data_IF_223000065532
#
_entry.id   IF_223000065532
#
_cell.length_a   1.000
_cell.length_b   1.000
_cell.length_c   1.000
_cell.angle_alpha   90.00
_cell.angle_beta   90.00
_cell.angle_gamma   90.00
#
_symmetry.space_group_name_H-M   'P 1'
#
loop_
_entity.id
_entity.type
_entity.pdbx_description
1 polymer ?
#
# COMPACT_ATOMS: atom_id res chain seq x y z
N UNK A 1 5.18 -9.63 -14.86
CA UNK A 1 3.62 -9.14 -15.63
C UNK A 1 3.67 -7.49 -15.55
N UNK A 2 3.46 -7.26 -16.46
CA UNK A 2 3.10 -6.19 -17.44
C UNK A 2 2.99 -5.14 -16.43
N UNK A 3 3.12 -3.98 -16.36
CA UNK A 3 2.56 -2.68 -15.70
C UNK A 3 1.21 -2.82 -16.00
N UNK A 4 0.72 -2.33 -17.35
CA UNK A 4 -0.91 -2.12 -17.31
C UNK A 4 -1.17 -3.72 -16.96
N UNK A 5 -1.62 -4.84 -16.70
CA UNK A 5 -1.73 -6.46 -15.87
C UNK A 5 -1.28 -5.80 -14.06
N UNK A 6 -0.53 -5.33 -14.01
CA UNK A 6 -0.48 -4.89 -12.45
C UNK A 6 -1.49 -3.96 -12.03
N UNK A 7 -1.35 -2.31 -12.94
CA UNK A 7 -1.86 -1.49 -12.60
C UNK A 7 -3.82 -1.73 -12.58
N UNK A 8 -4.41 -3.05 -13.48
CA UNK A 8 -5.54 -3.42 -13.95
C UNK A 8 -6.03 -4.46 -12.23
N UNK A 9 -4.81 -5.22 -11.84
CA UNK A 9 -5.28 -5.91 -10.38
C UNK A 9 -5.07 -4.93 -9.45
N UNK A 10 -3.97 -4.07 -9.44
CA UNK A 10 -3.81 -3.28 -8.41
C UNK A 10 -5.67 -2.33 -8.07
N UNK A 11 -5.93 -1.84 -9.21
CA UNK A 11 -7.56 -1.03 -9.00
C UNK A 11 -8.08 -2.05 -8.69
N UNK A 12 -8.38 -2.97 -8.68
CA UNK A 12 -9.50 -4.23 -8.82
C UNK A 12 -9.69 -4.38 -6.92
N UNK A 13 -7.56 -4.26 -6.67
CA UNK A 13 -7.71 -4.83 -5.52
C UNK A 13 -7.91 -3.86 -4.71
N UNK A 14 -7.39 -2.35 -5.32
CA UNK A 14 -7.91 -1.63 -4.37
C UNK A 14 -9.85 -1.26 -4.40
N UNK A 15 -10.50 -1.71 -5.26
CA UNK A 15 -11.95 -1.67 -5.29
C UNK A 15 -12.40 -2.06 -4.59
N UNK A 16 -12.44 -3.26 -4.24
CA UNK A 16 -12.06 -4.70 -3.48
C UNK A 16 -12.33 -4.07 -1.78
N UNK A 17 -11.24 -3.84 -1.96
CA UNK A 17 -10.64 -3.35 -0.33
C UNK A 17 -11.93 -1.57 -0.24
N UNK A 18 -12.03 -0.95 -0.64
CA UNK A 18 -12.75 0.42 -0.85
C UNK A 18 -14.19 0.04 -0.44
N UNK A 19 -14.53 -1.20 -1.23
CA UNK A 19 -15.69 -1.87 -0.80
C UNK A 19 -16.05 -2.34 0.26
N UNK A 20 -14.83 -3.40 0.83
CA UNK A 20 -15.46 -3.74 2.10
C UNK A 20 -15.46 -2.89 2.98
N UNK A 21 -14.18 -1.96 3.01
CA UNK A 21 -14.35 -0.83 4.03
C UNK A 21 -15.79 0.17 4.14
N UNK A 22 -16.47 0.29 2.50
CA UNK A 22 -17.51 0.91 2.86
C UNK A 22 -18.79 -0.27 3.58
N UNK A 23 -18.53 -1.32 3.49
CA UNK A 23 -19.75 -2.56 3.84
C UNK A 23 -19.72 -2.51 5.53
N UNK A 24 -18.12 -2.12 6.13
CA UNK A 24 -17.66 -2.58 7.67
C UNK A 24 -18.59 -1.28 8.41
N UNK A 25 -18.86 -0.05 8.29
CA UNK A 25 -20.28 0.46 8.92
C UNK A 25 -21.59 0.00 8.96
N UNK A 26 -22.08 -0.54 7.72
CA UNK A 26 -23.25 -0.85 7.51
C UNK A 26 -23.58 -2.52 8.50
N UNK A 27 -22.50 -3.15 7.91
CA UNK A 27 -22.44 -4.72 9.24
C UNK A 27 -21.96 -4.08 10.62
N UNK A 28 -21.73 -3.01 11.50
CA UNK A 28 -20.92 -2.62 12.87
C UNK A 28 -21.64 -1.08 12.75
N UNK A 29 -22.30 -0.53 12.79
CA UNK A 29 -23.29 0.38 13.32
C UNK A 29 -22.77 1.09 14.66
N UNK A 30 -22.62 -0.02 15.55
CA UNK A 30 -21.96 0.39 16.82
C UNK A 30 -20.92 0.73 17.36
N UNK A 31 -20.37 0.32 16.37
CA UNK A 31 -18.34 0.40 16.71
C UNK A 31 -18.08 1.48 15.69
N UNK A 32 -17.32 2.34 16.23
CA UNK A 32 -16.09 3.23 15.36
C UNK A 32 -15.04 2.37 14.92
N UNK A 33 -15.48 1.71 13.58
CA UNK A 33 -13.71 1.20 13.07
C UNK A 33 -12.95 1.85 12.16
N UNK A 34 -13.62 2.96 11.39
CA UNK A 34 -13.17 3.83 10.58
C UNK A 34 -12.69 5.24 11.33
N UNK A 35 -11.73 5.31 10.80
CA UNK A 35 -11.12 6.57 11.57
C UNK A 35 -11.68 7.87 10.28
N UNK A 36 -11.77 9.21 10.88
CA UNK A 36 -12.56 10.18 10.47
C UNK A 36 -11.95 10.63 8.91
N UNK A 37 -11.06 10.45 8.95
CA UNK A 37 -10.01 10.57 7.59
C UNK A 37 -9.62 9.15 6.92
N UNK A 38 -10.64 8.46 6.95
CA UNK A 38 -10.00 6.91 6.49
C UNK A 38 -9.59 6.72 4.95
N UNK A 39 -10.69 7.81 4.38
CA UNK A 39 -10.42 8.03 2.86
C UNK A 39 -8.90 8.41 2.38
N UNK A 40 -9.09 9.44 2.81
CA UNK A 40 -7.19 9.91 2.87
C UNK A 40 -6.48 9.23 2.89
N UNK A 41 -6.35 8.59 4.26
CA UNK A 41 -5.14 7.43 3.96
C UNK A 41 -5.52 6.14 3.30
N UNK A 42 -6.50 6.02 3.17
CA UNK A 42 -6.27 5.06 1.88
C UNK A 42 -5.47 5.71 0.32
N UNK A 43 -6.53 6.35 -0.05
CA UNK A 43 -5.84 7.32 -1.50
C UNK A 43 -4.08 7.44 -1.19
N UNK A 44 -3.55 7.71 0.38
CA UNK A 44 -2.70 8.45 -0.01
C UNK A 44 -1.19 7.26 0.16
N UNK A 45 -1.97 6.00 0.98
CA UNK A 45 -1.25 4.24 0.78
C UNK A 45 -1.46 3.86 0.06
N UNK A 46 -2.57 3.80 -0.73
CA UNK A 46 -2.73 3.59 -2.24
C UNK A 46 -1.87 4.01 -3.02
N UNK A 47 -1.87 5.38 -3.18
CA UNK A 47 -0.81 6.14 -3.94
C UNK A 47 0.41 5.64 -3.92
N UNK A 48 0.96 6.27 -2.32
CA UNK A 48 2.50 5.68 -2.40
C UNK A 48 2.69 4.17 -2.41
N UNK A 49 1.98 3.08 -2.67
CA UNK A 49 2.06 1.62 -2.76
C UNK A 49 2.60 1.79 -4.22
N UNK A 50 1.69 2.83 -5.12
CA UNK A 50 1.55 2.47 -6.98
C UNK A 50 2.75 3.24 -6.95
N UNK A 51 3.36 3.78 -6.86
CA UNK A 51 4.47 4.78 -7.06
C UNK A 51 5.63 4.21 -6.74
N UNK A 52 5.61 3.75 -5.01
CA UNK A 52 6.58 2.25 -4.74
C UNK A 52 7.15 1.33 -6.02
N UNK A 53 6.08 0.78 -6.09
CA UNK A 53 5.96 -0.25 -7.55
C UNK A 53 6.61 0.41 -8.64
N UNK A 54 5.77 0.88 -9.36
CA UNK A 54 6.80 1.74 -10.64
C UNK A 54 8.10 2.08 -10.33
N UNK A 55 8.69 2.43 -8.94
CA UNK A 55 10.01 2.76 -8.83
C UNK A 55 10.99 1.20 -8.92
N UNK A 56 10.12 0.14 -8.19
CA UNK A 56 10.92 -0.83 -8.16
C UNK A 56 10.92 -1.66 -9.06
N UNK A 57 9.51 -1.72 -10.14
CA UNK A 57 9.45 -2.01 -11.55
C UNK A 57 10.66 -1.66 -12.81
N UNK A 58 11.11 -0.63 -12.76
CA UNK A 58 11.86 0.22 -13.35
C UNK A 58 13.12 -0.39 -13.38
N UNK A 59 13.65 -0.57 -11.63
CA UNK A 59 14.84 -0.84 -11.09
C UNK A 59 15.36 -2.54 -11.43
N UNK A 60 13.75 -3.16 -11.74
CA UNK A 60 14.06 -4.55 -11.81
C UNK A 60 14.35 -4.87 -13.38
N UNK A 61 14.05 -3.88 -14.56
CA UNK A 61 14.43 -3.76 -15.93
C UNK A 61 15.74 -3.62 -16.57
N UNK A 62 16.29 -3.05 -15.68
CA UNK A 62 17.75 -2.88 -16.00
C UNK A 62 18.62 -3.77 -15.53
N UNK A 63 19.09 -4.41 -14.36
CA UNK A 63 19.76 -5.91 -14.35
C UNK A 63 19.25 -6.55 -12.70
N UNK A 64 19.53 -7.73 -12.88
CA UNK A 64 18.71 -8.45 -11.55
C UNK A 64 19.33 -8.22 -10.12
N UNK A 65 20.81 -7.82 -9.79
CA UNK A 65 21.37 -7.38 -8.86
C UNK A 65 20.54 -6.06 -8.42
N UNK A 66 20.63 -5.21 -9.39
CA UNK A 66 19.91 -3.77 -9.05
C UNK A 66 18.05 -3.62 -8.95
N UNK A 67 17.69 -5.25 -9.61
CA UNK A 67 16.67 -5.31 -9.25
C UNK A 67 15.83 -5.45 -7.93
N UNK A 68 16.85 -6.14 -7.36
CA UNK A 68 16.44 -6.92 -6.29
C UNK A 68 17.12 -5.41 -4.76
N UNK A 69 17.54 -4.41 -5.43
CA UNK A 69 18.41 -3.21 -4.22
C UNK A 69 16.90 -2.21 -5.05
N UNK A 70 16.59 -2.07 -5.97
CA UNK A 70 15.42 -1.23 -6.25
C UNK A 70 13.94 -1.59 -5.63
N UNK A 71 14.10 -3.20 -5.19
CA UNK A 71 12.34 -3.04 -4.59
C UNK A 71 12.96 -2.84 -3.12
N UNK A 72 14.04 -3.45 -2.25
CA UNK A 72 14.43 -2.92 -1.01
C UNK A 72 14.48 -1.11 -0.62
N UNK A 73 14.72 -0.75 -2.01
CA UNK A 73 14.84 0.96 -1.76
C UNK A 73 13.09 1.25 -1.92
N UNK A 74 12.61 1.22 -2.80
CA UNK A 74 10.91 1.26 -2.63
C UNK A 74 10.10 1.17 -1.93
N UNK A 75 10.58 -0.19 -0.82
CA UNK A 75 10.26 -0.80 0.18
C UNK A 75 10.45 0.60 1.14
N UNK A 76 11.79 0.81 1.82
CA UNK A 76 12.20 1.71 2.74
C UNK A 76 11.63 3.02 2.29
N UNK A 77 11.66 3.39 0.70
CA UNK A 77 11.40 4.81 0.75
C UNK A 77 9.38 4.84 1.38
N UNK A 78 8.90 4.23 1.07
CA UNK A 78 7.47 4.23 1.17
C UNK A 78 7.37 3.95 2.62
N UNK A 79 7.77 3.06 3.37
CA UNK A 79 7.63 3.14 4.50
C UNK A 79 8.34 4.09 5.41
N UNK A 80 9.09 4.96 5.02
CA UNK A 80 9.72 6.63 5.42
C UNK A 80 8.36 7.34 5.43
N UNK A 81 7.87 7.37 4.43
CA UNK A 81 7.07 8.49 3.76
C UNK A 81 5.59 8.29 4.67
N UNK A 82 5.43 6.64 4.71
CA UNK A 82 4.14 6.57 5.71
C UNK A 82 4.55 6.41 7.20
N UNK A 83 5.46 6.93 7.43
CA UNK A 83 6.17 6.89 8.92
C UNK A 83 5.67 8.07 8.71
N UNK A 84 6.38 9.07 8.36
CA UNK A 84 6.25 10.47 8.25
C UNK A 84 4.60 10.88 8.13
N UNK A 85 4.10 10.59 7.10
CA UNK A 85 2.56 10.86 7.18
C UNK A 85 1.83 10.62 8.22
N UNK A 86 1.63 9.47 9.41
CA UNK A 86 1.29 9.27 10.19
C UNK A 86 1.29 9.64 11.66
N UNK A 87 3.11 10.29 11.47
CA UNK A 87 3.64 11.04 12.94
C UNK A 87 3.45 12.24 13.06
N UNK A 88 2.66 12.83 11.65
CA UNK A 88 1.96 14.72 11.11
C UNK A 88 0.92 14.33 11.52
N UNK A 89 0.12 13.41 11.00
CA UNK A 89 -1.11 13.40 11.31
C UNK A 89 -1.68 13.01 12.63
N UNK A 90 -1.04 12.17 13.23
CA UNK A 90 -1.27 12.08 14.61
C UNK A 90 -1.29 13.39 15.36
N UNK A 91 -0.01 14.04 15.01
CA UNK A 91 0.28 15.61 16.32
C UNK A 91 -0.88 16.06 15.40
N UNK A 92 -1.70 16.61 15.02
CA UNK A 92 -2.74 17.70 14.56
C UNK A 92 -3.72 17.17 14.46
N UNK A 93 -3.93 15.73 14.88
CA UNK A 93 -4.84 15.54 15.25
C UNK A 93 -5.92 14.58 16.11
N UNK A 94 -6.97 14.62 17.58
CA UNK A 94 -7.00 14.75 18.62
C UNK A 94 -7.70 12.93 18.50
N UNK A 95 -8.06 12.65 17.44
CA UNK A 95 -8.45 11.30 17.44
C UNK A 95 -8.22 10.40 18.20
N UNK A 96 -9.22 9.48 18.08
CA UNK A 96 -8.61 8.13 19.34
C UNK A 96 -7.45 7.56 18.26
N UNK A 97 -6.22 7.52 18.74
CA UNK A 97 -5.55 7.14 18.07
C UNK A 97 -4.84 5.75 17.53
N UNK A 98 -5.46 4.94 18.66
CA UNK A 98 -5.80 3.45 18.61
C UNK A 98 -6.55 2.70 17.12
N UNK A 99 -7.50 3.73 16.97
CA UNK A 99 -8.62 3.34 15.55
C UNK A 99 -7.78 3.86 14.48
N UNK A 100 -7.27 5.39 14.73
CA UNK A 100 -6.24 5.70 13.36
C UNK A 100 -5.46 4.35 13.29
N UNK A 101 -4.46 4.51 14.07
CA UNK A 101 -3.20 3.28 14.02
C UNK A 101 -3.52 1.68 13.48
N UNK A 102 -4.83 1.32 13.84
CA UNK A 102 -5.00 -0.06 13.18
C UNK A 102 -5.50 0.23 11.90
N UNK A 103 -6.40 1.56 11.10
CA UNK A 103 -6.86 1.39 9.87
C UNK A 103 -5.56 1.77 9.33
N UNK A 104 -4.57 2.48 9.28
CA UNK A 104 -3.35 2.26 8.67
C UNK A 104 -2.55 1.58 8.73
N UNK A 105 -1.92 0.54 10.07
CA UNK A 105 -1.33 -0.42 9.78
C UNK A 105 -2.01 -1.97 9.19
N UNK A 106 -3.36 -2.09 9.29
CA UNK A 106 -4.24 -2.96 8.23
C UNK A 106 -4.24 -2.31 6.82
N UNK A 107 -3.97 -0.89 6.23
CA UNK A 107 -3.84 -0.69 5.00
C UNK A 107 -2.68 -1.07 4.49
N UNK A 108 -1.38 -0.42 5.64
CA UNK A 108 -0.07 -0.45 4.58
C UNK A 108 0.08 -1.53 4.53
N UNK A 109 -0.44 -2.91 6.12
CA UNK A 109 0.47 -4.42 5.53
C UNK A 109 -0.68 -4.25 4.32
N UNK A 110 -2.14 -4.48 3.94
CA UNK A 110 -2.83 -5.12 2.96
C UNK A 110 -2.30 -4.75 1.65
N UNK A 111 -1.81 -3.40 1.51
CA UNK A 111 -1.38 -2.90 0.08
C UNK A 111 0.29 -3.43 -0.15
N UNK A 112 1.25 -3.58 0.97
CA UNK A 112 2.58 -3.72 1.16
C UNK A 112 2.20 -5.70 0.90
N UNK A 113 1.57 -6.51 1.30
CA UNK A 113 0.99 -7.79 0.97
C UNK A 113 1.46 -7.84 -0.77
N UNK A 114 0.35 -7.27 -1.23
CA UNK A 114 -0.05 -7.00 -2.98
C UNK A 114 1.04 -6.65 -3.62
N UNK A 115 1.90 -5.75 -3.13
CA UNK A 115 2.71 -5.05 -4.14
C UNK A 115 4.20 -5.92 -3.51
N UNK A 116 4.44 -6.61 -2.77
CA UNK A 116 5.65 -7.76 -2.44
C UNK A 116 5.49 -8.69 -3.32
N UNK A 117 4.27 -9.54 -2.75
CA UNK A 117 3.94 -10.61 -4.52
C UNK A 117 4.16 -10.15 -5.32
N UNK A 118 3.73 -9.31 -6.06
CA UNK A 118 3.83 -8.81 -7.26
C UNK A 118 5.05 -8.25 -7.66
N UNK A 119 6.23 -7.99 -7.08
CA UNK A 119 7.39 -7.53 -7.36
C UNK A 119 8.32 -8.94 -7.30
N UNK A 120 7.74 -10.19 -5.90
CA UNK A 120 8.53 -11.29 -6.27
C UNK A 120 7.94 -12.02 -7.39
N UNK A 121 6.64 -12.14 -7.67
CA UNK A 121 6.15 -12.96 -8.92
C UNK A 121 7.11 -12.35 -10.35
N UNK A 122 7.36 -11.11 -10.32
CA UNK A 122 8.08 -10.47 -11.31
C UNK A 122 9.43 -10.91 -11.88
N UNK A 123 10.29 -10.81 -10.26
CA UNK A 123 11.78 -11.35 -9.49
C UNK A 123 12.26 -12.54 -10.33
N UNK A 124 11.03 -13.06 -9.87
CA UNK A 124 10.81 -15.05 -10.43
C UNK A 124 10.81 -15.40 -12.09
N UNK A 125 10.43 -14.32 -12.38
CA UNK A 125 10.09 -14.77 -13.82
C UNK A 125 11.40 -13.73 -14.64
N UNK A 126 11.81 -13.09 -14.35
CA UNK A 126 13.03 -12.82 -14.53
C UNK A 126 14.66 -13.43 -14.62
N UNK A 127 14.80 -13.97 -13.26
CA UNK A 127 15.84 -15.25 -12.89
C UNK A 127 15.51 -16.22 -13.46
N UNK A 128 13.92 -16.96 -14.27
CA UNK A 128 14.03 -17.74 -15.34
C UNK A 128 14.12 -18.14 -16.63
N UNK A 129 14.47 -16.53 -16.70
CA UNK A 129 14.81 -16.43 -18.09
C UNK A 129 16.63 -16.08 -18.54
#
# INVERSE_FOLDING_TARGET
MSVLKFTLYYLLYSLLLAGVAFALPVLFPDVTLLANKFWLLFGFIGGLTYIAYIMAFLGIKMDPETGIMAIMGSIVLKMIFSMAFVLIYSLNTKEKGLVFALNFFSLYLLFSFFEIYSLLCNLRHQNNK
#
